data_IF_750337100453
#
_entry.id   IF_750337100453
#
_cell.length_a   1.000
_cell.length_b   1.000
_cell.length_c   1.000
_cell.angle_alpha   90.00
_cell.angle_beta   90.00
_cell.angle_gamma   90.00
#
_symmetry.space_group_name_H-M   'P 1'
#
loop_
_entity.id
_entity.type
_entity.pdbx_description
1 polymer ?
#
# COMPACT_ATOMS: atom_id res chain seq x y z
N UNK A 1 -16.93 18.36 -9.31
CA UNK A 1 -16.12 17.46 -9.93
C UNK A 1 -15.23 16.58 -8.89
N UNK A 2 -15.99 15.00 -8.84
CA UNK A 2 -15.29 14.18 -7.47
C UNK A 2 -14.00 13.91 -8.20
N UNK A 3 -12.90 13.94 -7.44
CA UNK A 3 -11.70 13.56 -7.41
C UNK A 3 -11.29 12.64 -6.66
N UNK A 4 -11.20 11.36 -7.07
CA UNK A 4 -10.78 10.12 -6.21
C UNK A 4 -9.35 10.70 -5.29
N UNK A 5 -8.76 10.51 -4.30
CA UNK A 5 -7.89 10.42 -3.52
C UNK A 5 -7.08 9.23 -3.78
N UNK A 6 -5.95 9.62 -4.15
CA UNK A 6 -4.64 8.49 -4.56
C UNK A 6 -4.02 8.79 -3.73
N UNK A 7 -3.37 7.19 -3.43
CA UNK A 7 -2.28 7.27 -2.44
C UNK A 7 -1.30 6.28 -2.52
N UNK A 8 0.17 6.95 -2.45
CA UNK A 8 0.91 5.98 -3.24
C UNK A 8 1.94 5.95 -1.87
N UNK A 9 2.45 4.48 -1.49
CA UNK A 9 2.87 4.38 -0.28
C UNK A 9 4.22 3.59 -0.19
N UNK A 10 5.36 3.59 0.47
CA UNK A 10 6.55 2.58 -0.36
C UNK A 10 6.80 2.02 1.78
N UNK A 11 7.01 0.68 1.37
CA UNK A 11 7.48 -0.20 2.37
C UNK A 11 8.84 0.13 2.81
N UNK A 12 10.13 0.65 1.95
CA UNK A 12 11.12 0.53 2.31
C UNK A 12 12.16 -0.52 2.23
N UNK A 13 11.52 -1.70 1.57
CA UNK A 13 12.09 -2.75 1.54
C UNK A 13 12.58 -3.65 3.03
N UNK A 14 11.55 -3.25 4.39
CA UNK A 14 12.20 -4.36 5.21
C UNK A 14 10.71 -4.22 5.97
N UNK A 15 10.35 -5.62 6.10
CA UNK A 15 9.18 -6.17 6.73
C UNK A 15 8.80 -5.18 7.88
N UNK A 16 9.36 -4.51 8.59
CA UNK A 16 8.95 -4.08 9.86
C UNK A 16 8.55 -2.70 9.49
N UNK A 17 8.02 -2.06 8.44
CA UNK A 17 8.12 -1.04 7.80
C UNK A 17 6.52 -1.30 7.28
N UNK A 18 5.76 -2.20 6.55
CA UNK A 18 4.64 -2.40 5.59
C UNK A 18 3.62 -3.00 6.46
N UNK A 19 4.07 -3.13 7.64
CA UNK A 19 2.40 -3.65 8.57
C UNK A 19 1.83 -2.16 9.12
N UNK A 20 2.91 -0.89 9.46
CA UNK A 20 2.43 0.54 9.58
C UNK A 20 1.95 1.09 8.42
N UNK A 21 2.47 0.44 6.88
CA UNK A 21 2.17 1.42 5.76
C UNK A 21 0.85 1.14 5.30
N UNK A 22 0.78 -0.09 5.58
CA UNK A 22 -1.12 -1.27 5.56
C UNK A 22 -1.95 -0.62 6.27
N UNK A 23 -1.43 -0.53 7.43
CA UNK A 23 -2.40 -0.27 8.82
C UNK A 23 -2.93 1.41 8.30
N UNK A 24 -2.08 2.44 8.08
CA UNK A 24 -2.03 3.82 7.26
C UNK A 24 -3.25 3.49 6.05
N UNK A 25 -3.36 2.76 5.42
CA UNK A 25 -3.86 2.84 4.23
C UNK A 25 -5.58 1.90 4.83
N UNK A 26 -5.60 1.04 5.59
CA UNK A 26 -6.73 0.65 6.03
C UNK A 26 -7.25 1.99 6.35
N UNK A 27 -7.15 2.84 7.32
CA UNK A 27 -7.46 3.76 8.18
C UNK A 27 -7.82 5.12 6.96
N UNK A 28 -6.96 5.16 5.84
CA UNK A 28 -7.36 6.18 4.68
C UNK A 28 -8.84 4.84 3.81
N UNK A 29 -8.51 4.58 3.84
CA UNK A 29 -9.65 3.65 2.93
C UNK A 29 -10.96 3.46 3.63
N UNK A 30 -10.96 3.77 5.36
CA UNK A 30 -12.01 3.26 5.47
C UNK A 30 -12.98 5.08 5.69
N UNK A 31 -11.91 6.14 5.74
CA UNK A 31 -12.47 7.45 5.90
C UNK A 31 -12.51 7.79 4.20
N UNK A 32 -11.84 7.41 3.54
CA UNK A 32 -12.36 7.61 1.42
C UNK A 32 -12.30 6.25 1.08
N UNK A 33 -13.97 5.98 0.88
CA UNK A 33 -13.65 4.10 0.51
C UNK A 33 -13.64 4.27 -1.14
N UNK A 34 -13.47 5.49 -1.84
CA UNK A 34 -13.21 5.34 -3.11
C UNK A 34 -11.79 5.43 -3.61
N UNK A 35 -10.80 5.79 -2.58
CA UNK A 35 -9.32 6.01 -2.80
C UNK A 35 -8.34 4.65 -2.84
N UNK A 36 -8.06 5.38 -4.37
CA UNK A 36 -6.89 4.87 -4.75
C UNK A 36 -5.45 4.43 -4.28
N UNK A 37 -5.15 3.16 -3.88
CA UNK A 37 -4.18 2.96 -3.41
C UNK A 37 -3.02 2.50 -4.25
N UNK A 38 -1.90 3.08 -3.94
CA UNK A 38 -0.83 1.85 -4.94
C UNK A 38 0.73 1.98 -3.60
N UNK A 39 1.53 0.59 -3.85
CA UNK A 39 2.39 0.36 -2.61
C UNK A 39 3.26 0.14 -3.51
N UNK A 40 4.82 0.66 -3.14
CA UNK A 40 5.78 0.28 -4.04
C UNK A 40 6.99 -0.54 -3.47
N UNK A 41 7.28 -1.82 -3.34
CA UNK A 41 8.12 -2.61 -2.64
C UNK A 41 9.44 -3.24 -3.90
N UNK A 42 10.28 -3.54 -3.10
CA UNK A 42 11.89 -4.19 -4.00
C UNK A 42 10.58 -5.44 -3.99
N UNK A 43 10.98 -6.03 -5.19
CA UNK A 43 10.75 -7.34 -5.79
C UNK A 43 11.26 -8.63 -4.62
N UNK A 44 10.42 -9.49 -4.14
CA UNK A 44 11.05 -10.65 -3.55
C UNK A 44 10.96 -10.41 -2.23
N UNK A 45 10.68 -9.53 -1.91
CA UNK A 45 10.53 -8.60 -0.48
C UNK A 45 8.77 -9.09 -0.03
N UNK A 46 8.91 -9.22 1.78
CA UNK A 46 7.61 -9.49 2.24
C UNK A 46 6.61 -8.85 1.87
N UNK A 47 6.76 -7.35 1.81
CA UNK A 47 5.50 -6.43 0.97
C UNK A 47 5.23 -6.83 -0.46
N UNK A 48 5.54 -7.26 -1.16
CA UNK A 48 5.23 -8.26 -2.39
C UNK A 48 4.11 -9.33 -2.10
N UNK A 49 4.53 -9.92 -1.22
CA UNK A 49 3.71 -10.86 -0.63
C UNK A 49 2.31 -10.66 0.16
N UNK A 50 2.70 -9.68 1.13
CA UNK A 50 1.62 -9.29 2.31
C UNK A 50 0.66 -7.78 1.78
N UNK A 51 0.96 -6.43 1.46
CA UNK A 51 0.35 -5.82 0.92
C UNK A 51 -1.03 -6.68 -0.01
N UNK A 52 -0.80 -7.53 -1.49
CA UNK A 52 -1.91 -7.95 -1.51
C UNK A 52 -2.76 -8.91 -1.07
N UNK A 53 -2.39 -9.15 0.00
CA UNK A 53 -2.97 -10.42 0.70
C UNK A 53 -3.95 -9.36 1.68
N UNK A 54 -3.83 -7.68 1.99
CA UNK A 54 -4.49 -7.25 2.84
C UNK A 54 -4.77 -6.12 1.49
N UNK A 55 -5.29 -6.26 0.26
CA UNK A 55 -6.63 -5.76 -0.57
C UNK A 55 -5.68 -4.71 -0.89
N UNK A 56 -4.61 -4.66 -1.31
CA UNK A 56 -3.63 -3.85 -2.21
C UNK A 56 -2.96 -3.85 -3.35
N UNK A 57 -2.58 -3.02 -4.48
CA UNK A 57 -1.81 -3.15 -5.81
C UNK A 57 -0.75 -2.86 -4.89
N UNK A 58 0.08 -3.44 -5.45
CA UNK A 58 2.14 -3.45 -5.28
C UNK A 58 2.93 -3.10 -6.88
N UNK A 59 3.73 -2.39 -6.69
CA UNK A 59 4.48 -2.46 -7.98
C UNK A 59 5.40 -2.77 -7.16
N UNK A 60 6.77 -3.89 -8.05
CA UNK A 60 7.83 -4.02 -7.62
C UNK A 60 9.42 -3.15 -8.35
N UNK A 61 9.84 -3.23 -7.14
CA UNK A 61 11.07 -2.35 -8.14
C UNK A 61 12.19 -3.49 -7.71
N UNK A 62 13.17 -3.12 -8.71
CA UNK A 62 14.47 -4.11 -8.89
C UNK A 62 15.64 -3.21 -7.93
#
# INVERSE_FOLDING_TARGET
MNKKLKVLLSGGGTGGHIFPAIAIADEIRRRFPDAEFLFIGANGKMEMEKVPQAGYKIEGID
#
